data_IF_670747117009
#
_entry.id   IF_670747117009
#
_cell.length_a   1.000
_cell.length_b   1.000
_cell.length_c   1.000
_cell.angle_alpha   90.00
_cell.angle_beta   90.00
_cell.angle_gamma   90.00
#
_symmetry.space_group_name_H-M   'P 1'
#
loop_
_entity.id
_entity.type
_entity.pdbx_description
1 polymer ?
#
# COMPACT_ATOMS: atom_id res chain seq x y z
N UNK A 1 6.59 -14.60 31.13
CA UNK A 1 6.31 -14.42 29.56
C UNK A 1 6.42 -12.67 29.05
N UNK A 2 7.46 -12.48 28.43
CA UNK A 2 7.90 -11.01 28.09
C UNK A 2 6.37 -10.59 27.54
N UNK A 3 5.60 -9.87 27.64
CA UNK A 3 4.81 -9.00 26.78
C UNK A 3 4.63 -7.65 26.30
N UNK A 4 6.13 -7.24 26.39
CA UNK A 4 7.06 -5.98 26.11
C UNK A 4 7.36 -5.75 24.58
N UNK A 5 7.69 -6.72 24.28
CA UNK A 5 8.71 -6.74 23.02
C UNK A 5 7.63 -6.93 21.41
N UNK A 6 6.35 -6.89 21.75
CA UNK A 6 5.62 -7.49 20.47
C UNK A 6 5.69 -6.37 19.67
N UNK A 7 5.96 -6.04 17.80
CA UNK A 7 5.49 -4.92 17.22
C UNK A 7 4.98 -5.30 16.17
N UNK A 8 3.70 -5.11 16.22
CA UNK A 8 3.20 -5.35 14.28
C UNK A 8 2.19 -4.09 13.82
N UNK A 9 2.96 -3.67 13.12
CA UNK A 9 2.45 -2.12 11.78
C UNK A 9 1.97 -2.71 11.03
N UNK A 10 1.16 -1.98 10.65
CA UNK A 10 0.56 -2.17 9.24
C UNK A 10 0.57 -0.29 8.29
N UNK A 11 0.86 0.11 7.35
CA UNK A 11 0.74 1.26 6.67
C UNK A 11 1.33 1.42 5.35
N UNK A 12 1.99 2.83 4.77
CA UNK A 12 2.40 2.22 3.50
C UNK A 12 4.03 3.21 3.65
N UNK A 13 4.91 2.88 3.00
CA UNK A 13 5.99 3.52 2.76
C UNK A 13 6.45 4.05 1.60
N UNK A 14 7.76 4.93 1.11
CA UNK A 14 8.01 4.70 -0.11
C UNK A 14 9.30 3.53 -0.44
N UNK A 15 10.04 3.45 -1.53
CA UNK A 15 10.75 2.13 -1.55
C UNK A 15 11.95 2.83 -0.83
N UNK A 16 12.49 3.79 -0.09
CA UNK A 16 13.71 4.22 0.74
C UNK A 16 13.28 3.67 1.79
N UNK A 17 11.80 3.20 2.61
CA UNK A 17 11.06 2.97 3.39
C UNK A 17 12.34 1.23 3.86
N UNK A 18 13.03 1.40 5.63
CA UNK A 18 13.86 0.58 6.31
C UNK A 18 12.99 -0.92 6.29
N UNK A 19 13.08 -1.91 5.76
CA UNK A 19 12.32 -3.30 5.84
C UNK A 19 12.76 -4.62 7.04
N UNK A 20 14.18 -3.84 7.36
CA UNK A 20 14.47 -5.05 8.22
C UNK A 20 15.52 -4.11 9.48
N UNK A 21 15.84 -4.77 10.94
CA UNK A 21 15.88 -4.15 11.77
C UNK A 21 16.67 -5.10 12.81
N UNK A 22 17.54 -5.43 13.33
CA UNK A 22 17.80 -6.46 14.64
C UNK A 22 17.73 -5.48 15.95
N UNK A 23 16.32 -5.09 16.23
CA UNK A 23 15.99 -4.58 16.89
C UNK A 23 14.27 -4.46 17.03
N UNK A 24 13.52 -4.65 18.36
CA UNK A 24 12.41 -4.50 18.84
C UNK A 24 11.90 -3.20 18.89
N UNK A 25 11.87 -2.51 17.66
CA UNK A 25 11.49 -1.11 16.90
C UNK A 25 10.49 -1.02 16.08
N UNK A 26 9.43 0.69 16.62
CA UNK A 26 8.24 0.86 15.14
C UNK A 26 9.11 1.00 14.24
N UNK A 27 8.98 0.23 12.89
CA UNK A 27 10.08 -0.05 11.53
C UNK A 27 9.79 1.15 10.86
N UNK A 28 7.77 1.23 11.24
CA UNK A 28 7.46 1.80 9.43
C UNK A 28 7.17 3.29 10.71
N UNK A 29 7.74 4.17 9.62
CA UNK A 29 7.40 5.61 10.41
C UNK A 29 8.09 5.74 11.54
N UNK A 30 9.42 5.47 11.81
CA UNK A 30 10.46 5.92 12.39
C UNK A 30 11.16 6.83 11.34
N UNK A 31 11.12 7.01 9.73
CA UNK A 31 11.37 8.45 9.35
C UNK A 31 10.66 8.78 8.72
N UNK A 32 10.76 9.45 7.40
CA UNK A 32 9.78 10.48 6.66
C UNK A 32 9.58 8.94 5.77
N UNK A 33 10.05 8.18 5.40
CA UNK A 33 9.40 7.55 4.63
C UNK A 33 8.77 6.33 4.63
N UNK A 34 8.05 6.33 5.44
CA UNK A 34 7.06 5.68 6.68
C UNK A 34 6.04 6.09 6.54
N UNK A 35 4.41 5.85 6.94
CA UNK A 35 3.10 6.33 7.64
C UNK A 35 2.39 4.75 8.34
N UNK A 36 2.92 4.35 9.75
CA UNK A 36 2.52 3.60 9.89
C UNK A 36 1.47 3.27 11.16
N UNK A 37 0.43 2.72 11.46
CA UNK A 37 -0.40 2.27 12.61
C UNK A 37 0.34 0.64 13.39
N UNK A 38 0.91 1.49 14.40
CA UNK A 38 1.18 0.25 15.51
C UNK A 38 -0.23 -0.45 16.00
N UNK A 39 -0.18 -1.42 16.52
CA UNK A 39 -1.18 -2.34 17.17
C UNK A 39 -1.15 -1.74 18.27
N UNK A 40 0.03 -1.07 18.70
CA UNK A 40 -0.80 0.28 20.26
C UNK A 40 -1.83 0.85 20.50
N UNK A 41 -2.03 1.56 19.26
CA UNK A 41 -3.08 1.93 18.72
C UNK A 41 -2.92 3.85 18.32
N UNK A 42 -0.94 3.51 17.98
CA UNK A 42 -0.40 4.86 17.62
C UNK A 42 -0.21 4.80 16.27
N UNK A 43 0.23 6.20 15.69
CA UNK A 43 0.22 6.38 14.33
C UNK A 43 1.94 6.88 14.24
N UNK A 44 3.09 6.29 13.60
CA UNK A 44 4.09 7.00 13.35
C UNK A 44 4.29 7.27 12.10
N UNK A 45 5.47 8.58 11.81
CA UNK A 45 5.95 9.39 11.07
C UNK A 45 6.69 10.49 11.38
N UNK A 46 7.91 10.28 10.90
CA UNK A 46 8.99 11.32 10.92
C UNK A 46 9.66 10.68 12.38
N UNK A 47 9.69 9.64 12.98
CA UNK A 47 10.21 9.40 14.39
C UNK A 47 8.95 10.05 15.65
N UNK A 48 7.73 10.41 14.91
CA UNK A 48 6.84 10.99 16.10
C UNK A 48 5.73 9.96 16.08
N UNK A 49 4.85 10.06 17.33
CA UNK A 49 4.09 9.12 17.53
C UNK A 49 3.10 9.72 17.92
N UNK A 50 1.33 9.37 17.70
CA UNK A 50 0.30 10.09 18.04
C UNK A 50 -0.34 9.10 18.40
N UNK A 51 -1.53 9.33 19.35
CA UNK A 51 -2.71 8.84 19.56
C UNK A 51 -3.63 8.91 18.47
N UNK A 52 -4.28 7.22 18.18
CA UNK A 52 -5.64 7.40 16.76
C UNK A 52 -6.71 6.56 17.14
N UNK A 53 -6.34 5.13 18.11
CA UNK A 53 -7.46 4.59 18.63
C UNK A 53 -6.96 3.28 19.65
N UNK A 54 -7.61 3.04 20.38
CA UNK A 54 -7.92 1.99 21.22
C UNK A 54 -6.46 0.67 20.65
N UNK A 55 -6.06 0.21 22.12
CA UNK A 55 -4.59 -1.12 21.64
C UNK A 55 -5.91 -1.99 20.76
N UNK A 56 -4.81 -2.74 20.15
CA UNK A 56 -5.13 -3.64 19.66
C UNK A 56 -5.44 -5.09 20.25
N UNK A 57 -6.57 -5.68 20.75
CA UNK A 57 -6.67 -7.43 21.57
C UNK A 57 -5.21 -7.91 21.27
N UNK A 58 -4.49 -8.84 22.16
CA UNK A 58 -3.52 -9.73 22.20
C UNK A 58 -4.70 -10.97 21.87
N UNK A 59 -3.43 -11.81 21.12
CA UNK A 59 -4.21 -12.98 20.99
C UNK A 59 -5.46 -12.94 20.40
N UNK A 60 -5.92 -12.18 20.07
CA UNK A 60 -7.16 -12.47 19.20
C UNK A 60 -7.25 -11.82 17.30
N UNK A 61 -7.48 -12.50 16.72
CA UNK A 61 -7.75 -12.06 15.05
C UNK A 61 -8.04 -10.50 15.34
N UNK A 62 -7.76 -9.83 14.42
CA UNK A 62 -7.75 -8.74 14.24
C UNK A 62 -7.92 -8.30 12.41
N UNK A 63 -9.19 -7.74 12.04
CA UNK A 63 -9.14 -7.22 10.09
C UNK A 63 -8.35 -6.31 10.55
N UNK A 64 -7.54 -5.50 9.76
CA UNK A 64 -7.20 -4.09 9.45
C UNK A 64 -7.74 -4.02 8.10
N UNK A 65 -8.45 -2.81 7.60
CA UNK A 65 -8.44 -2.08 6.23
C UNK A 65 -7.59 -1.01 6.04
N UNK A 66 -6.60 -0.50 5.04
CA UNK A 66 -6.13 0.41 4.57
C UNK A 66 -6.79 0.53 3.49
N UNK A 67 -7.30 2.24 3.58
CA UNK A 67 -7.51 3.13 2.77
C UNK A 67 -6.55 4.20 1.96
N UNK A 68 -6.15 4.18 0.85
CA UNK A 68 -5.30 4.99 0.39
C UNK A 68 -5.97 5.96 -0.64
N UNK A 69 -6.56 7.28 -0.31
CA UNK A 69 -6.97 8.30 -1.42
C UNK A 69 -5.53 9.15 -2.12
N UNK A 70 -5.68 8.78 -2.97
CA UNK A 70 -4.20 9.22 -4.27
C UNK A 70 -4.39 10.51 -4.46
N UNK A 71 -6.06 10.66 -4.55
CA UNK A 71 -6.18 12.26 -4.58
C UNK A 71 -6.29 13.40 -3.97
N UNK A 72 -6.99 12.77 -2.49
CA UNK A 72 -7.33 13.65 -1.08
C UNK A 72 -6.07 13.38 -0.09
N UNK A 73 -5.17 12.52 -0.97
CA UNK A 73 -4.06 12.60 0.16
C UNK A 73 -4.11 12.17 0.99
N UNK A 74 -4.58 11.33 1.66
CA UNK A 74 -5.35 10.41 3.27
C UNK A 74 -5.12 9.07 3.14
N UNK A 75 -4.73 8.08 4.22
CA UNK A 75 -4.38 7.28 4.31
C UNK A 75 -5.50 7.44 5.76
N UNK A 76 -6.82 6.01 5.28
CA UNK A 76 -7.82 5.99 6.19
C UNK A 76 -7.82 4.26 7.04
N UNK A 77 -7.60 3.71 8.01
CA UNK A 77 -7.74 2.92 8.74
C UNK A 77 -8.91 2.26 9.73
N UNK A 78 -9.47 0.92 8.68
CA UNK A 78 -10.24 -0.07 9.31
C UNK A 78 -10.31 -0.90 10.20
N UNK A 79 -10.66 -1.00 11.63
CA UNK A 79 -10.53 -2.01 12.34
C UNK A 79 -11.42 -2.82 12.25
N UNK A 80 -11.98 -4.48 11.95
CA UNK A 80 -12.44 -4.99 12.55
C UNK A 80 -14.35 -4.57 11.39
N UNK A 81 -14.24 -3.74 10.35
CA UNK A 81 -15.17 -3.12 9.59
C UNK A 81 -15.14 -2.22 10.26
N UNK A 82 -15.08 -1.62 10.91
CA UNK A 82 -15.26 0.05 11.72
C UNK A 82 -14.17 0.88 11.28
N UNK A 83 -14.67 2.43 10.75
CA UNK A 83 -13.73 2.91 10.21
C UNK A 83 -13.25 4.14 11.39
N UNK A 84 -11.74 3.95 11.34
CA UNK A 84 -11.41 4.79 12.52
C UNK A 84 -11.04 6.42 12.15
N UNK A 85 -10.97 6.94 11.12
CA UNK A 85 -11.24 8.26 10.67
C UNK A 85 -9.71 8.08 10.02
N UNK A 86 -9.36 9.72 9.58
CA UNK A 86 -8.14 9.85 8.89
C UNK A 86 -7.02 9.67 9.61
N UNK A 87 -6.33 8.98 9.02
CA UNK A 87 -4.87 8.63 9.85
C UNK A 87 -3.64 9.15 9.63
N UNK A 88 -3.73 9.84 8.20
CA UNK A 88 -2.20 10.44 7.74
C UNK A 88 -2.97 11.40 6.77
N UNK A 89 -2.24 12.64 6.14
CA UNK A 89 -3.01 13.65 5.50
C UNK A 89 -1.45 14.05 4.46
N UNK A 90 -1.68 14.58 3.40
CA UNK A 90 -0.98 15.00 2.74
C UNK A 90 0.08 14.24 1.95
N UNK A 91 -0.39 13.10 1.73
CA UNK A 91 0.34 11.92 1.07
C UNK A 91 0.44 12.16 -0.55
N UNK A 92 -0.64 13.26 -1.24
CA UNK A 92 -0.50 13.63 -2.34
C UNK A 92 1.13 14.69 -2.70
N UNK A 93 1.26 14.99 -1.50
CA UNK A 93 2.85 15.46 -2.10
C UNK A 93 3.88 14.41 -1.93
N UNK A 94 3.70 13.42 -2.04
CA UNK A 94 5.36 12.17 -1.89
C UNK A 94 4.91 12.41 -3.27
N UNK A 95 5.97 12.25 -4.07
CA UNK A 95 5.87 12.48 -5.55
C UNK A 95 6.47 10.68 -5.57
N UNK A 96 7.07 9.78 -4.57
CA UNK A 96 7.67 8.77 -5.20
C UNK A 96 6.61 7.77 -4.74
N UNK A 97 6.31 6.61 -5.56
CA UNK A 97 5.61 5.44 -5.01
C UNK A 97 5.49 5.03 -3.54
N UNK A 98 4.31 4.78 -3.75
CA UNK A 98 4.12 4.14 -1.84
C UNK A 98 3.61 2.84 -2.22
N UNK A 99 3.88 2.03 -1.30
CA UNK A 99 3.69 0.55 -1.19
C UNK A 99 2.76 0.35 0.29
N UNK A 100 2.24 -0.75 0.12
CA UNK A 100 1.63 -0.90 1.60
C UNK A 100 2.58 -2.17 2.44
N UNK A 101 2.96 -1.77 3.41
CA UNK A 101 3.58 -2.45 4.00
C UNK A 101 3.52 -3.15 5.56
N UNK A 102 3.59 -4.17 6.15
CA UNK A 102 3.07 -4.33 7.78
C UNK A 102 4.42 -5.12 7.95
N UNK A 103 5.04 -5.53 9.15
CA UNK A 103 6.14 -5.43 9.97
C UNK A 103 5.37 -6.03 10.96
N UNK A 104 6.20 -7.41 11.93
CA UNK A 104 6.25 -7.84 12.88
C UNK A 104 7.00 -8.20 13.58
N UNK A 105 7.63 -7.89 14.67
CA UNK A 105 8.76 -8.90 15.50
C UNK A 105 7.82 -10.11 16.48
N UNK A 106 6.47 -10.09 16.22
CA UNK A 106 6.17 -11.03 16.73
C UNK A 106 6.18 -12.72 16.73
N UNK A 107 6.60 -13.57 17.52
CA UNK A 107 6.91 -14.69 17.69
C UNK A 107 5.38 -15.53 16.86
N UNK A 108 5.29 -16.36 16.22
CA UNK A 108 4.10 -17.33 15.61
C UNK A 108 2.90 -16.38 15.13
N UNK A 109 3.37 -15.08 14.77
CA UNK A 109 2.04 -14.21 14.17
C UNK A 109 2.19 -14.59 12.44
N UNK A 110 0.62 -14.75 12.17
CA UNK A 110 0.58 -15.04 10.94
C UNK A 110 -0.23 -13.70 10.29
N UNK A 111 0.15 -13.09 9.58
CA UNK A 111 -0.54 -12.20 8.57
C UNK A 111 -1.13 -13.06 6.92
N UNK A 112 -1.89 -12.05 7.03
CA UNK A 112 -3.00 -12.36 5.80
C UNK A 112 -3.65 -11.87 4.45
N UNK A 113 -2.99 -11.28 3.46
CA UNK A 113 -3.98 -10.23 2.61
C UNK A 113 -4.93 -10.93 2.04
N UNK A 114 -6.57 -10.75 2.70
CA UNK A 114 -7.74 -11.31 2.20
C UNK A 114 -8.11 -10.80 0.92
N UNK A 115 -8.17 -9.37 0.70
CA UNK A 115 -8.43 -8.51 -0.22
C UNK A 115 -7.28 -7.49 -0.51
N UNK A 116 -7.99 -6.95 -2.01
CA UNK A 116 -7.26 -5.57 -2.54
C UNK A 116 -8.51 -5.24 -3.30
N UNK A 117 -8.70 -4.16 -3.14
CA UNK A 117 -9.53 -3.29 -4.09
C UNK A 117 -8.97 -2.00 -4.32
N UNK A 118 -9.38 -1.46 -5.78
CA UNK A 118 -9.03 -0.16 -6.58
C UNK A 118 -10.12 0.15 -6.96
N UNK A 119 -10.37 1.84 -6.74
CA UNK A 119 -11.37 1.83 -7.33
C UNK A 119 -10.93 3.03 -8.82
N UNK A 120 -12.15 4.02 -9.72
CA UNK A 120 -11.47 4.58 -10.48
C UNK A 120 -12.23 5.70 -10.31
N UNK A 121 -11.24 6.92 -10.24
CA UNK A 121 -11.80 8.28 -10.49
C UNK A 121 -12.81 8.72 -11.58
N UNK A 122 -13.09 8.17 -12.25
CA UNK A 122 -13.86 8.87 -13.58
C UNK A 122 -13.65 6.99 -14.57
N UNK A 123 -14.61 7.52 -16.10
CA UNK A 123 -15.21 6.16 -16.72
C UNK A 123 -13.62 6.06 -17.76
N UNK A 124 -12.84 7.43 -18.17
CA UNK A 124 -11.79 7.34 -18.60
C UNK A 124 -10.54 6.87 -18.18
N UNK A 125 -10.06 6.84 -16.53
CA UNK A 125 -9.23 5.81 -15.82
C UNK A 125 -9.68 4.22 -15.96
N UNK A 126 -10.73 4.45 -16.33
CA UNK A 126 -11.36 2.78 -15.98
C UNK A 126 -11.42 2.14 -17.05
N UNK A 127 -11.71 2.58 -18.61
CA UNK A 127 -11.41 2.44 -19.54
C UNK A 127 -10.15 1.99 -19.59
N UNK A 128 -9.01 2.93 -19.44
CA UNK A 128 -7.74 2.92 -19.37
C UNK A 128 -7.51 1.70 -18.52
N UNK A 129 -7.53 1.93 -17.64
CA UNK A 129 -7.06 0.04 -16.97
C UNK A 129 -7.46 -1.35 -18.07
N UNK A 130 -8.94 -1.25 -18.26
CA UNK A 130 -9.12 -2.44 -18.99
C UNK A 130 -8.73 -2.53 -20.14
N UNK A 131 -8.21 -1.64 -20.96
CA UNK A 131 -7.19 -1.24 -22.01
C UNK A 131 -5.91 -1.73 -21.70
N UNK A 132 -4.94 -1.46 -20.86
CA UNK A 132 -3.76 -1.57 -20.48
C UNK A 132 -3.84 -3.15 -20.27
N UNK A 133 -4.79 -3.84 -19.34
CA UNK A 133 -4.98 -5.28 -18.78
C UNK A 133 -4.73 -6.11 -20.37
N UNK A 134 -5.12 -5.65 -21.37
CA UNK A 134 -5.03 -7.06 -22.73
C UNK A 134 -3.91 -6.44 -23.72
N UNK A 135 -3.45 -4.86 -23.46
CA UNK A 135 -2.45 -3.99 -23.95
C UNK A 135 -1.45 -3.84 -22.65
N UNK A 136 -0.75 -4.71 -22.48
CA UNK A 136 0.49 -4.47 -21.69
C UNK A 136 1.45 -4.26 -21.93
N UNK A 137 2.07 -4.21 -22.88
CA UNK A 137 3.39 -4.07 -23.55
C UNK A 137 3.30 -2.87 -24.61
N UNK A 138 4.13 -2.09 -24.80
CA UNK A 138 4.62 -0.96 -25.63
C UNK A 138 4.86 -1.22 -27.14
N UNK A 139 5.22 -2.75 -27.29
CA UNK A 139 4.84 -3.35 -28.65
C UNK A 139 3.61 -3.31 -29.00
N UNK A 140 2.81 -4.05 -28.27
CA UNK A 140 1.39 -4.30 -28.92
C UNK A 140 0.84 -2.79 -28.56
N UNK A 141 0.76 -1.82 -27.77
CA UNK A 141 0.24 -0.24 -28.06
C UNK A 141 0.51 0.45 -29.52
N UNK A 142 2.15 -0.13 -29.81
CA UNK A 142 2.59 0.72 -31.17
C UNK A 142 2.11 0.42 -32.18
N UNK A 143 1.60 -1.21 -32.20
CA UNK A 143 0.41 -1.69 -33.28
C UNK A 143 -1.18 -0.99 -33.77
N UNK A 144 -1.50 -0.50 -32.60
CA UNK A 144 -2.48 -0.05 -32.62
C UNK A 144 -3.02 1.58 -33.65
N UNK A 145 -3.70 2.00 -34.77
CA UNK A 145 -4.01 3.06 -35.12
C UNK A 145 -4.83 3.82 -34.26
N UNK A 146 -4.12 4.37 -33.26
CA UNK A 146 -4.66 5.53 -32.24
C UNK A 146 -4.19 6.60 -32.67
N UNK A 147 -4.68 7.88 -32.49
CA UNK A 147 -4.32 9.07 -32.26
C UNK A 147 -3.19 9.46 -31.46
N UNK A 148 -1.86 10.52 -31.18
CA UNK A 148 -1.36 10.56 -30.74
C UNK A 148 -1.78 10.52 -29.44
N UNK A 149 -2.35 11.50 -28.73
CA UNK A 149 -2.74 11.97 -27.76
C UNK A 149 -3.14 10.88 -26.68
N UNK A 150 -3.67 9.75 -27.31
CA UNK A 150 -4.75 8.74 -26.83
C UNK A 150 -3.38 7.46 -26.91
N UNK A 151 -2.65 7.40 -27.88
CA UNK A 151 -1.49 6.36 -27.31
C UNK A 151 -0.41 6.67 -26.88
N UNK A 152 0.04 8.18 -26.33
CA UNK A 152 0.48 8.62 -25.49
C UNK A 152 0.12 8.92 -23.69
N UNK A 153 -1.03 9.00 -23.40
CA UNK A 153 -2.03 8.70 -22.92
C UNK A 153 -1.93 7.28 -21.82
N UNK A 154 -2.38 6.47 -22.98
CA UNK A 154 -2.40 4.90 -22.84
C UNK A 154 -0.86 4.44 -22.05
N UNK A 155 0.22 4.86 -23.02
CA UNK A 155 2.05 4.37 -22.93
C UNK A 155 2.27 4.89 -21.11
N UNK A 156 1.69 5.63 -20.60
CA UNK A 156 1.91 6.14 -19.15
C UNK A 156 1.79 5.00 -18.27
N UNK A 157 0.71 4.11 -18.68
CA UNK A 157 0.14 2.67 -17.75
C UNK A 157 0.88 1.41 -18.18
N UNK A 158 1.81 1.71 -19.40
CA UNK A 158 1.87 0.36 -20.03
C UNK A 158 3.63 0.30 -18.92
N UNK A 159 3.61 -0.42 -18.39
CA UNK A 159 5.12 -1.30 -17.37
C UNK A 159 6.13 -2.09 -18.89
N UNK A 160 7.35 -1.02 -18.70
CA UNK A 160 8.21 -1.50 -19.64
C UNK A 160 8.75 -2.77 -19.29
N UNK A 161 8.04 -3.83 -19.66
CA UNK A 161 8.57 -5.48 -19.13
C UNK A 161 10.08 -5.80 -19.85
N UNK A 162 11.13 -4.90 -18.58
CA UNK A 162 12.49 -5.47 -18.90
C UNK A 162 13.34 -6.35 -17.48
N UNK A 163 12.36 -5.63 -16.46
CA UNK A 163 12.40 -7.06 -15.35
C UNK A 163 11.38 -8.22 -15.54
N UNK A 164 12.62 -9.13 -15.70
CA UNK A 164 12.09 -10.70 -15.19
C UNK A 164 11.18 -10.85 -13.96
N UNK A 165 9.67 -10.86 -14.52
CA UNK A 165 8.63 -10.37 -13.45
C UNK A 165 8.52 -11.52 -12.83
N UNK A 166 9.43 -11.83 -11.23
CA UNK A 166 8.79 -13.26 -10.67
C UNK A 166 7.54 -13.65 -10.66
N UNK A 167 7.55 -14.90 -10.51
CA UNK A 167 5.97 -15.55 -10.03
C UNK A 167 5.21 -14.99 -9.02
N UNK A 168 5.74 -13.97 -7.94
CA UNK A 168 5.39 -13.84 -6.88
C UNK A 168 4.61 -12.18 -7.36
N UNK A 169 5.28 -11.61 -8.09
CA UNK A 169 4.75 -10.12 -9.18
C UNK A 169 3.46 -10.36 -9.99
N UNK A 170 4.02 -11.61 -10.58
CA UNK A 170 2.26 -12.04 -11.69
C UNK A 170 1.57 -12.14 -10.66
N UNK A 171 1.69 -12.53 -9.05
CA UNK A 171 0.53 -12.91 -8.55
C UNK A 171 0.01 -11.52 -7.77
N UNK A 172 0.74 -10.88 -7.84
CA UNK A 172 0.99 -9.32 -7.21
C UNK A 172 -0.19 -8.59 -8.12
N UNK A 173 0.00 -8.57 -9.54
CA UNK A 173 -0.35 -7.90 -10.68
C UNK A 173 -1.43 -8.38 -11.06
N UNK A 174 -2.15 -9.73 -10.32
CA UNK A 174 -3.44 -10.70 -10.99
C UNK A 174 -4.25 -10.07 -9.51
N UNK A 175 -3.37 -9.76 -8.52
CA UNK A 175 -4.17 -9.69 -6.92
C UNK A 175 -4.86 -7.67 -7.21
N UNK A 176 -3.56 -7.03 -7.92
CA UNK A 176 -4.27 -5.79 -7.62
C UNK A 176 -4.67 -4.97 -8.69
N UNK A 177 -5.73 -6.24 -9.44
CA UNK A 177 -6.02 -6.07 -10.33
C UNK A 177 -7.92 -6.69 -10.44
N UNK A 178 -7.89 -7.30 -8.92
CA UNK A 178 -9.43 -7.24 -8.36
C UNK A 178 -9.77 -6.21 -7.55
#
# INVERSE_FOLDING_TARGET
>A
MLPALLRMMFGIGTKKARLHVNMFTNLLGEDRNGWGLSHKGLLWHGGVARNYTKRFKENQSTKIGLLFDGIAGTLTYYKDDVCLGIAFRGLNEVREPLYPIVCSTAAKTEMLLSETRRDFVNLQDRCRAIIIKHINTREKLDRLALPYFIKNYLAEAVTESNATVTPLELHLIDQYLY
#
